data_IF_850213694111
#
_entry.id   IF_850213694111
#
_cell.length_a   1.000
_cell.length_b   1.000
_cell.length_c   1.000
_cell.angle_alpha   90.00
_cell.angle_beta   90.00
_cell.angle_gamma   90.00
#
_symmetry.space_group_name_H-M   'P 1'
#
loop_
_entity.id
_entity.type
_entity.pdbx_description
1 polymer ?
#
# COMPACT_ATOMS: atom_id res chain seq x y z
N UNK A 1 -6.35 -27.35 -13.42
CA UNK A 1 -4.64 -27.11 -13.38
C UNK A 1 -4.20 -25.39 -14.06
N UNK A 2 -5.22 -24.15 -13.48
CA UNK A 2 -4.56 -23.38 -13.91
C UNK A 2 -4.52 -22.45 -13.38
N UNK A 3 -4.80 -22.19 -12.02
CA UNK A 3 -4.43 -21.37 -10.93
C UNK A 3 -3.27 -21.49 -10.41
N UNK A 4 -2.16 -22.40 -10.21
CA UNK A 4 -0.83 -22.74 -9.87
C UNK A 4 -0.04 -22.18 -10.22
N UNK A 5 -0.44 -21.49 -11.73
CA UNK A 5 1.05 -20.74 -12.65
C UNK A 5 0.70 -19.00 -11.94
N UNK A 6 -0.55 -18.55 -12.10
CA UNK A 6 0.04 -17.27 -11.32
C UNK A 6 0.48 -17.04 -10.37
N UNK A 7 -0.05 -17.97 -9.11
CA UNK A 7 1.03 -17.73 -7.89
C UNK A 7 2.62 -18.28 -8.24
N UNK A 8 2.96 -18.76 -8.87
CA UNK A 8 4.38 -19.25 -9.51
C UNK A 8 5.35 -17.50 -10.15
N UNK A 9 4.92 -17.19 -10.56
CA UNK A 9 5.46 -16.16 -11.49
C UNK A 9 5.35 -14.81 -10.58
N UNK A 10 4.35 -14.69 -9.78
CA UNK A 10 4.48 -13.63 -8.58
C UNK A 10 5.41 -14.00 -7.44
N UNK A 11 5.73 -15.01 -7.50
CA UNK A 11 6.88 -15.95 -6.90
C UNK A 11 7.84 -16.17 -7.57
N UNK A 12 8.17 -15.81 -8.96
CA UNK A 12 9.45 -15.88 -9.35
C UNK A 12 10.54 -14.41 -9.84
N UNK A 13 9.03 -13.49 -9.37
CA UNK A 13 9.69 -11.74 -9.13
C UNK A 13 9.32 -11.44 -8.00
N UNK A 14 8.63 -12.39 -7.15
CA UNK A 14 8.95 -12.12 -5.36
C UNK A 14 10.00 -12.88 -4.98
N UNK A 15 10.89 -14.17 -5.20
CA UNK A 15 11.24 -14.99 -4.79
C UNK A 15 13.24 -14.45 -4.72
N UNK A 16 13.18 -14.09 -5.30
CA UNK A 16 15.00 -13.23 -5.41
C UNK A 16 14.19 -11.95 -4.41
N UNK A 17 13.01 -11.85 -4.19
CA UNK A 17 12.82 -10.44 -2.96
C UNK A 17 12.72 -11.23 -1.76
N UNK A 18 11.57 -12.21 -1.13
CA UNK A 18 10.99 -13.17 -0.24
C UNK A 18 12.10 -13.93 0.40
N UNK A 19 13.03 -14.64 -0.29
CA UNK A 19 13.70 -15.20 0.29
C UNK A 19 14.63 -14.58 1.76
N UNK A 20 14.75 -13.63 1.64
CA UNK A 20 15.96 -13.10 2.77
C UNK A 20 14.68 -12.23 3.67
N UNK A 21 12.85 -13.03 4.39
CA UNK A 21 12.18 -11.96 5.07
C UNK A 21 12.30 -12.91 6.56
N UNK A 22 12.83 -14.09 6.38
CA UNK A 22 12.51 -15.05 8.00
C UNK A 22 14.25 -15.51 8.23
N UNK A 23 14.37 -14.76 9.09
CA UNK A 23 16.11 -15.20 9.57
C UNK A 23 15.79 -14.47 11.59
N UNK A 24 14.58 -15.05 12.10
CA UNK A 24 14.69 -14.75 13.66
C UNK A 24 15.71 -15.33 14.23
N UNK A 25 16.50 -15.40 14.81
CA UNK A 25 17.12 -15.92 16.11
C UNK A 25 16.15 -16.28 17.01
N UNK A 26 16.21 -17.44 17.50
CA UNK A 26 15.29 -18.47 18.27
C UNK A 26 16.31 -18.32 19.42
N UNK A 27 15.76 -17.48 20.56
CA UNK A 27 15.84 -17.75 21.49
C UNK A 27 14.37 -17.92 23.07
N UNK A 28 14.80 -18.34 23.96
CA UNK A 28 13.44 -18.81 24.39
C UNK A 28 12.33 -18.35 25.18
N UNK A 29 11.50 -19.61 25.52
CA UNK A 29 10.24 -18.76 25.98
C UNK A 29 9.81 -18.67 27.66
N UNK A 30 10.24 -17.14 28.09
CA UNK A 30 9.44 -16.69 29.03
C UNK A 30 8.33 -16.97 29.89
N UNK A 31 7.94 -18.16 30.40
CA UNK A 31 6.53 -18.25 30.89
C UNK A 31 6.44 -16.77 32.49
N UNK A 32 5.52 -16.22 32.31
CA UNK A 32 4.58 -16.09 33.35
C UNK A 32 3.21 -15.68 33.01
N UNK A 33 2.54 -16.82 33.10
CA UNK A 33 2.14 -16.43 34.83
C UNK A 33 0.56 -15.54 34.56
N UNK A 34 -0.79 -16.08 34.68
CA UNK A 34 -1.74 -15.75 35.16
C UNK A 34 -2.02 -14.81 36.43
N UNK A 35 -2.22 -13.57 36.76
CA UNK A 35 -2.76 -13.15 37.70
C UNK A 35 -4.16 -12.36 37.18
N UNK A 36 -4.97 -12.71 37.50
CA UNK A 36 -6.58 -12.18 37.86
C UNK A 36 -6.73 -10.85 38.83
N UNK A 37 -7.55 -9.91 38.71
CA UNK A 37 -8.00 -9.38 39.30
C UNK A 37 -8.10 -7.80 38.96
N UNK A 38 -9.11 -6.60 39.36
CA UNK A 38 -10.47 -6.86 39.14
C UNK A 38 -11.10 -5.85 38.83
N UNK A 39 -12.28 -5.85 38.17
CA UNK A 39 -13.86 -5.19 37.62
C UNK A 39 -13.29 -3.68 38.62
N UNK A 40 -13.12 -2.43 37.70
CA UNK A 40 -13.11 -1.46 38.62
C UNK A 40 -14.15 -0.32 37.45
N UNK A 41 -15.13 -0.46 37.75
CA UNK A 41 -16.38 0.92 36.81
C UNK A 41 -15.57 2.05 37.17
N UNK A 42 -14.74 2.88 35.91
CA UNK A 42 -14.46 4.32 36.33
C UNK A 42 -15.62 5.12 35.04
N UNK A 43 -16.22 6.02 35.29
CA UNK A 43 -17.52 6.63 35.00
C UNK A 43 -17.14 7.08 33.61
N UNK A 44 -18.11 7.12 32.69
CA UNK A 44 -18.05 7.93 30.99
C UNK A 44 -17.99 9.44 31.33
N UNK A 45 -16.95 10.18 31.11
CA UNK A 45 -17.28 12.16 30.49
C UNK A 45 -18.16 11.57 29.41
N UNK A 46 -19.32 12.04 29.36
CA UNK A 46 -19.44 12.61 28.26
C UNK A 46 -18.91 13.56 27.08
N UNK A 47 -18.09 13.05 26.00
CA UNK A 47 -18.13 13.89 24.95
C UNK A 47 -19.13 14.63 24.01
N UNK A 48 -19.01 15.85 24.00
CA UNK A 48 -20.17 16.68 23.25
C UNK A 48 -20.07 16.24 21.65
N UNK A 49 -21.26 15.83 20.87
CA UNK A 49 -21.79 15.73 19.25
C UNK A 49 -20.52 16.27 18.63
N UNK A 50 -19.67 15.82 18.01
CA UNK A 50 -19.10 17.08 17.04
C UNK A 50 -20.20 17.43 15.60
N UNK A 51 -20.56 18.99 16.19
CA UNK A 51 -21.61 19.66 14.88
C UNK A 51 -20.97 18.79 13.55
N UNK A 52 -21.94 18.03 13.14
CA UNK A 52 -21.90 18.06 11.76
C UNK A 52 -21.82 19.54 11.07
N UNK A 53 -20.61 19.13 10.06
CA UNK A 53 -20.30 20.52 9.05
C UNK A 53 -20.82 19.59 8.15
N UNK A 54 -21.64 19.74 7.01
CA UNK A 54 -22.40 18.86 6.01
C UNK A 54 -21.27 19.69 5.22
N UNK A 55 -19.92 18.68 4.81
CA UNK A 55 -18.90 18.66 3.75
C UNK A 55 -20.30 18.71 2.05
N UNK A 56 -20.16 19.28 1.30
CA UNK A 56 -20.73 19.59 -0.18
C UNK A 56 -20.16 18.05 -0.86
N UNK A 57 -21.28 17.51 -0.84
CA UNK A 57 -21.29 16.19 -1.46
C UNK A 57 -20.86 16.85 -3.03
N UNK A 58 -19.56 15.95 -3.21
CA UNK A 58 -19.30 16.78 -4.57
C UNK A 58 -20.33 15.85 -5.93
N UNK A 59 -20.33 16.64 -7.47
CA UNK A 59 -21.40 16.07 -8.11
C UNK A 59 -21.18 14.84 -8.92
N UNK A 60 -21.67 13.70 -8.24
CA UNK A 60 -22.12 12.55 -8.83
C UNK A 60 -22.14 12.28 -10.04
N UNK A 61 -21.15 12.05 -10.73
CA UNK A 61 -21.14 11.64 -12.08
C UNK A 61 -21.84 10.02 -12.15
N UNK A 62 -22.98 10.10 -12.13
CA UNK A 62 -23.76 8.74 -12.41
C UNK A 62 -22.13 7.84 -13.15
N UNK A 63 -21.82 7.18 -12.24
CA UNK A 63 -20.86 5.76 -12.71
C UNK A 63 -21.86 4.32 -12.84
N UNK A 64 -21.53 4.01 -13.67
CA UNK A 64 -22.11 2.63 -14.29
C UNK A 64 -21.52 1.81 -13.68
N UNK A 65 -22.68 1.01 -12.72
CA UNK A 65 -22.31 0.36 -11.83
C UNK A 65 -22.80 -1.74 -11.98
N UNK A 66 -23.28 -1.19 -13.78
CA UNK A 66 -24.28 -3.00 -14.18
C UNK A 66 -22.93 -3.85 -13.48
N UNK A 67 -22.03 -3.77 -14.37
CA UNK A 67 -20.97 -4.76 -14.30
C UNK A 67 -20.58 -5.37 -13.17
N UNK A 68 -20.62 -4.53 -12.00
CA UNK A 68 -19.66 -4.63 -10.83
C UNK A 68 -21.39 -5.31 -9.26
N UNK A 69 -22.23 -4.99 -9.86
CA UNK A 69 -23.56 -5.07 -8.85
C UNK A 69 -23.32 -6.79 -8.10
N UNK A 70 -23.43 -7.34 -8.69
CA UNK A 70 -23.25 -9.06 -8.36
C UNK A 70 -22.02 -9.64 -8.31
N UNK A 71 -20.57 -8.95 -8.57
CA UNK A 71 -19.52 -9.29 -8.34
C UNK A 71 -19.16 -9.28 -6.74
N UNK A 72 -18.50 -10.41 -6.11
CA UNK A 72 -17.92 -10.57 -4.80
C UNK A 72 -16.75 -11.31 -4.84
N UNK A 73 -15.93 -11.16 -3.49
CA UNK A 73 -14.91 -11.70 -3.36
C UNK A 73 -13.86 -11.22 -3.78
N UNK A 74 -12.49 -12.13 -4.62
CA UNK A 74 -11.51 -11.43 -5.24
C UNK A 74 -11.90 -11.11 -7.13
N UNK A 75 -12.77 -11.40 -7.45
CA UNK A 75 -13.74 -11.09 -8.68
C UNK A 75 -13.98 -9.50 -8.48
N UNK A 76 -14.57 -8.88 -7.37
CA UNK A 76 -14.61 -7.36 -7.28
C UNK A 76 -13.45 -6.94 -7.35
N UNK A 77 -12.60 -7.17 -6.53
CA UNK A 77 -10.60 -6.52 -6.98
C UNK A 77 -10.75 -6.40 -8.26
N UNK A 78 -10.50 -7.81 -8.98
CA UNK A 78 -10.33 -7.98 -10.13
C UNK A 78 -11.43 -7.29 -11.63
N UNK A 79 -12.06 -6.91 -11.13
CA UNK A 79 -13.27 -6.36 -12.06
C UNK A 79 -13.37 -4.68 -11.90
N UNK A 80 -12.35 -4.26 -10.80
CA UNK A 80 -12.27 -2.93 -10.45
C UNK A 80 -11.19 -2.27 -11.22
N UNK A 81 -10.18 -3.16 -11.14
CA UNK A 81 -8.88 -2.83 -11.95
C UNK A 81 -8.89 -2.81 -13.04
N UNK A 82 -9.62 -3.34 -13.43
CA UNK A 82 -9.47 -4.18 -15.04
C UNK A 82 -10.66 -2.90 -15.54
N UNK A 83 -11.59 -3.04 -15.75
CA UNK A 83 -12.58 -1.86 -16.39
C UNK A 83 -12.50 -0.66 -16.06
N UNK A 84 -11.24 -0.18 -15.13
CA UNK A 84 -11.30 1.36 -14.82
C UNK A 84 -9.49 1.02 -14.49
N UNK A 85 -8.86 1.83 -15.82
CA UNK A 85 -7.37 2.32 -15.83
C UNK A 85 -7.08 3.22 -14.98
N UNK A 86 -8.09 3.93 -14.75
CA UNK A 86 -7.97 5.09 -13.46
C UNK A 86 -8.12 5.16 -12.00
N UNK A 87 -6.77 5.00 -10.95
CA UNK A 87 -6.84 4.97 -9.99
C UNK A 87 -7.89 5.36 -8.82
N UNK A 88 -8.14 7.05 -9.22
CA UNK A 88 -9.47 7.59 -8.41
C UNK A 88 -10.62 6.98 -8.56
N UNK A 89 -10.76 6.97 -10.13
CA UNK A 89 -11.93 6.32 -10.50
C UNK A 89 -12.27 5.03 -9.53
N UNK A 90 -11.68 4.10 -9.50
CA UNK A 90 -11.63 2.72 -9.25
C UNK A 90 -12.20 2.92 -7.47
N UNK A 91 -12.30 3.77 -7.07
CA UNK A 91 -11.96 4.33 -5.26
C UNK A 91 -14.06 4.33 -5.52
N UNK A 92 -13.84 5.70 -6.09
CA UNK A 92 -14.83 6.31 -6.69
C UNK A 92 -16.40 5.36 -7.03
N UNK A 93 -15.62 3.84 -7.86
CA UNK A 93 -16.61 2.52 -7.98
C UNK A 93 -17.10 2.23 -7.02
N UNK A 94 -15.92 1.74 -5.93
CA UNK A 94 -15.70 0.97 -4.56
C UNK A 94 -16.79 1.64 -3.66
N UNK A 95 -16.68 3.23 -3.39
CA UNK A 95 -17.43 3.81 -2.56
C UNK A 95 -19.28 4.02 -3.02
N UNK A 96 -19.04 4.22 -4.33
CA UNK A 96 -20.35 4.01 -5.13
C UNK A 96 -21.42 2.20 -4.96
N UNK A 97 -20.70 1.51 -4.97
CA UNK A 97 -21.32 0.42 -4.37
C UNK A 97 -21.53 0.37 -3.20
N UNK A 98 -21.03 0.80 -2.18
CA UNK A 98 -21.30 1.21 -0.56
C UNK A 98 -22.36 1.80 -0.43
N UNK A 99 -22.49 3.31 -1.21
CA UNK A 99 -23.60 4.05 -0.83
C UNK A 99 -24.58 3.44 -1.58
N UNK A 100 -24.55 2.59 -2.60
CA UNK A 100 -25.87 1.90 -3.05
C UNK A 100 -26.58 0.81 -2.53
N UNK A 101 -25.98 0.23 -1.50
CA UNK A 101 -25.70 -0.96 -0.70
C UNK A 101 -25.91 -2.01 -1.23
N UNK A 102 -24.73 -1.99 -2.29
CA UNK A 102 -24.51 -3.21 -3.22
C UNK A 102 -23.25 -3.96 -2.49
N UNK A 103 -22.74 -3.20 -1.46
CA UNK A 103 -21.53 -4.17 -0.59
C UNK A 103 -21.92 -3.26 0.56
N UNK A 104 -21.29 -4.20 2.02
CA UNK A 104 -21.42 -3.86 3.64
C UNK A 104 -19.95 -2.83 2.84
N UNK A 105 -20.20 -1.55 4.02
CA UNK A 105 -18.94 -0.79 4.47
C UNK A 105 -17.30 -1.41 4.89
N UNK A 106 -17.92 -2.24 5.77
CA UNK A 106 -17.13 -3.20 6.60
C UNK A 106 -17.42 -4.72 6.04
N UNK A 107 -17.58 -5.37 5.06
CA UNK A 107 -18.12 -6.27 4.49
C UNK A 107 -16.40 -6.76 4.33
N UNK A 108 -15.74 -8.24 4.67
CA UNK A 108 -14.57 -8.59 4.32
C UNK A 108 -14.53 -9.30 2.79
N UNK A 109 -13.82 -8.93 2.19
CA UNK A 109 -13.21 -9.39 0.55
C UNK A 109 -12.31 -9.82 0.85
N UNK A 110 -12.31 -11.05 0.13
CA UNK A 110 -10.88 -12.10 0.22
C UNK A 110 -10.11 -11.00 -1.42
N UNK A 111 -9.06 -10.55 -1.16
CA UNK A 111 -8.24 -10.14 -2.13
C UNK A 111 -7.41 -10.64 -2.65
N UNK A 112 -7.96 -10.31 -4.28
CA UNK A 112 -6.46 -11.09 -5.34
C UNK A 112 -4.96 -11.80 -4.93
N UNK A 113 -4.38 -11.04 -4.24
CA UNK A 113 -2.99 -11.37 -3.91
C UNK A 113 -2.89 -11.12 -2.34
N UNK A 114 -3.12 -12.93 -1.52
CA UNK A 114 -3.11 -12.83 -0.54
C UNK A 114 -4.10 -14.02 0.23
N UNK A 115 -3.94 -14.34 1.12
CA UNK A 115 -4.96 -15.04 1.44
C UNK A 115 -5.99 -14.41 2.84
N UNK A 116 -5.79 -13.11 2.53
CA UNK A 116 -6.11 -12.46 3.80
C UNK A 116 -7.72 -11.76 3.09
N UNK A 117 -8.33 -11.26 4.30
CA UNK A 117 -9.80 -10.59 3.94
C UNK A 117 -9.54 -9.52 4.70
N UNK A 118 -9.96 -8.02 3.21
CA UNK A 118 -9.99 -6.54 3.90
C UNK A 118 -11.27 -6.34 3.68
N UNK A 119 -11.87 -4.99 4.34
CA UNK A 119 -12.72 -4.32 4.43
C UNK A 119 -12.14 -3.08 2.93
N UNK A 120 -13.38 -2.64 2.44
CA UNK A 120 -13.30 -2.03 1.37
C UNK A 120 -12.40 -0.53 1.14
N UNK A 121 -12.27 -0.14 2.43
CA UNK A 121 -11.60 0.96 2.54
C UNK A 121 -9.91 0.49 2.46
N UNK A 122 -9.67 -0.44 3.02
CA UNK A 122 -8.06 -1.60 2.80
C UNK A 122 -8.28 -1.74 1.62
N UNK A 123 -9.02 -2.38 0.38
CA UNK A 123 -9.39 -2.06 -0.69
C UNK A 123 -9.13 -1.28 -1.11
N UNK A 124 -9.64 0.00 -1.12
CA UNK A 124 -9.51 1.18 -1.66
C UNK A 124 -7.59 1.72 -1.73
N UNK A 125 -6.95 1.68 -0.74
CA UNK A 125 -5.58 1.95 -0.38
C UNK A 125 -4.89 1.20 -1.52
N UNK A 126 -5.17 -0.54 -1.53
CA UNK A 126 -4.62 -1.23 -2.65
C UNK A 126 -5.24 -0.91 -4.08
N UNK A 127 -6.49 -0.70 -4.51
CA UNK A 127 -6.83 -0.43 -6.07
C UNK A 127 -6.02 0.92 -6.05
N UNK A 128 -5.84 1.89 -5.22
CA UNK A 128 -5.59 3.22 -5.79
C UNK A 128 -3.97 3.18 -5.68
N UNK A 129 -3.29 2.07 -5.05
CA UNK A 129 -1.97 1.70 -5.14
C UNK A 129 -1.29 3.24 -4.16
N UNK A 130 -2.15 3.51 -3.07
CA UNK A 130 -1.27 4.73 -1.81
C UNK A 130 -2.13 6.05 -2.56
N UNK A 131 -2.85 6.27 -3.50
CA UNK A 131 -3.41 7.03 -4.12
C UNK A 131 -4.66 8.13 -3.82
N UNK A 132 -5.38 7.28 -2.84
CA UNK A 132 -6.59 8.13 -1.76
C UNK A 132 -6.27 9.19 -1.76
N UNK A 133 -7.74 9.66 -2.27
CA UNK A 133 -7.81 11.25 -1.32
C UNK A 133 -8.30 11.47 -0.18
N UNK A 134 -8.07 12.35 0.22
CA UNK A 134 -8.93 12.92 1.88
C UNK A 134 -10.19 12.69 1.24
N UNK A 135 -11.31 13.49 0.51
CA UNK A 135 -11.85 13.44 0.68
C UNK A 135 -12.71 11.77 0.42
N UNK A 136 -12.36 11.17 -0.27
CA UNK A 136 -12.71 9.58 -0.72
C UNK A 136 -12.55 8.83 0.68
N UNK A 137 -11.52 9.12 1.18
CA UNK A 137 -11.07 8.62 2.34
C UNK A 137 -12.00 9.27 3.83
N UNK A 138 -12.44 10.72 3.96
CA UNK A 138 -13.91 10.63 4.38
C UNK A 138 -14.93 10.35 4.26
N UNK A 139 -15.11 9.76 3.04
CA UNK A 139 -17.01 9.51 2.30
C UNK A 139 -16.66 7.74 3.42
N UNK A 140 -15.17 6.89 2.91
CA UNK A 140 -15.34 5.74 3.89
C UNK A 140 -16.03 5.64 5.57
N UNK A 141 -15.61 7.17 6.25
CA UNK A 141 -15.40 7.25 7.16
C UNK A 141 -16.84 7.71 7.88
N UNK A 142 -17.49 8.36 7.00
CA UNK A 142 -18.91 8.68 6.92
C UNK A 142 -19.91 7.48 6.60
N UNK A 143 -19.51 6.26 6.15
CA UNK A 143 -20.42 5.78 5.87
C UNK A 143 -19.86 4.29 6.81
N UNK A 144 -19.47 4.91 7.74
CA UNK A 144 -18.96 3.89 9.31
C UNK A 144 -17.59 2.87 9.10
N UNK A 145 -16.62 2.99 7.88
CA UNK A 145 -15.58 2.23 7.69
C UNK A 145 -14.94 1.61 9.06
N UNK A 146 -14.75 0.93 9.16
CA UNK A 146 -13.80 0.76 10.54
C UNK A 146 -12.07 0.47 9.97
N UNK A 147 -11.46 1.12 11.15
CA UNK A 147 -9.84 1.34 10.94
C UNK A 147 -9.42 0.47 11.83
N UNK A 148 -8.88 -0.82 11.03
CA UNK A 148 -8.17 -2.03 12.19
C UNK A 148 -6.93 -1.64 12.08
N UNK A 149 -5.99 -1.97 13.71
CA UNK A 149 -4.63 -2.14 14.00
C UNK A 149 -4.70 -3.03 14.09
N UNK A 150 -3.64 -3.59 13.02
CA UNK A 150 -2.96 -5.39 13.35
C UNK A 150 -1.61 -5.09 12.12
N UNK A 151 -0.71 -5.78 12.65
CA UNK A 151 -0.01 -6.05 12.00
C UNK A 151 0.12 -6.11 10.15
N UNK A 152 -0.66 -6.54 9.86
CA UNK A 152 -1.00 -6.50 8.37
C UNK A 152 -1.76 -5.03 7.82
N UNK A 153 -2.66 -4.53 8.85
CA UNK A 153 -3.23 -2.95 8.36
C UNK A 153 -1.87 -1.78 8.96
N UNK A 154 -1.37 -2.61 9.48
CA UNK A 154 -0.09 -1.34 9.53
C UNK A 154 0.94 -1.67 8.79
N UNK A 155 1.72 -2.90 7.99
CA UNK A 155 1.98 -2.49 6.98
C UNK A 155 1.23 -2.26 5.77
N UNK A 156 0.32 -2.25 5.53
CA UNK A 156 -0.58 -1.85 4.21
C UNK A 156 -0.50 -0.23 4.33
N UNK A 157 -0.80 0.50 5.43
CA UNK A 157 -1.18 1.93 5.96
C UNK A 157 0.07 2.55 5.33
N UNK A 158 1.61 1.91 5.44
CA UNK A 158 2.35 1.87 5.00
C UNK A 158 2.74 2.32 3.29
N UNK A 159 1.92 2.19 2.37
CA UNK A 159 1.78 2.58 1.30
C UNK A 159 1.18 3.79 0.92
N UNK A 160 -0.12 4.39 2.04
CA UNK A 160 -0.56 5.46 1.78
C UNK A 160 0.30 6.71 1.82
N UNK A 161 0.00 7.52 0.25
CA UNK A 161 0.98 8.46 0.18
C UNK A 161 0.30 10.14 0.32
N UNK A 162 -0.13 9.73 1.54
CA UNK A 162 -1.08 11.04 2.28
C UNK A 162 -1.23 11.37 3.91
N UNK A 163 -0.27 12.21 3.85
CA UNK A 163 -0.31 12.40 5.18
C UNK A 163 -1.11 13.20 6.10
N UNK A 164 -2.40 13.64 5.51
CA UNK A 164 -3.69 13.69 6.30
C UNK A 164 -4.42 12.81 7.21
N UNK A 165 -4.52 11.22 5.79
CA UNK A 165 -4.99 10.10 6.24
C UNK A 165 -3.82 9.35 6.94
N UNK A 166 -3.00 9.45 6.85
CA UNK A 166 -1.99 8.52 7.79
C UNK A 166 -1.94 9.37 9.11
N UNK A 167 -2.04 10.57 9.51
CA UNK A 167 -2.05 11.16 10.65
C UNK A 167 -3.75 10.66 11.12
N UNK A 168 -4.41 10.79 10.72
CA UNK A 168 -5.76 10.21 10.94
C UNK A 168 -6.17 8.82 11.49
N UNK A 169 -5.18 7.96 10.62
CA UNK A 169 -5.24 6.56 10.88
C UNK A 169 -4.39 6.13 12.43
N UNK A 170 -3.60 6.91 12.49
CA UNK A 170 -2.37 6.81 13.33
C UNK A 170 -3.10 7.26 14.82
N UNK A 171 -3.73 8.39 14.77
CA UNK A 171 -4.43 8.74 15.54
C UNK A 171 -5.53 7.93 16.36
N UNK A 172 -6.22 7.37 15.59
CA UNK A 172 -7.70 6.60 15.84
C UNK A 172 -6.92 5.12 15.86
N UNK A 173 -5.74 4.53 15.45
CA UNK A 173 -5.32 3.62 16.07
C UNK A 173 -4.60 3.55 17.49
N UNK A 174 -4.54 4.37 18.12
CA UNK A 174 -3.72 4.89 19.42
C UNK A 174 -2.31 4.68 18.97
N UNK A 175 -1.63 4.75 18.43
CA UNK A 175 -0.46 4.73 18.23
C UNK A 175 0.21 5.91 18.99
N UNK A 176 1.24 5.36 19.68
CA UNK A 176 2.24 6.04 20.39
C UNK A 176 3.52 6.42 20.39
N UNK A 177 4.51 6.92 21.54
CA UNK A 177 5.72 7.55 20.91
C UNK A 177 6.65 6.04 21.26
N UNK A 178 5.69 4.56 21.43
CA UNK A 178 6.31 3.25 21.60
C UNK A 178 6.42 2.57 19.79
N UNK A 179 5.56 3.56 19.53
CA UNK A 179 5.88 3.16 17.69
C UNK A 179 6.49 3.66 16.75
N UNK A 180 6.75 4.72 17.32
CA UNK A 180 7.88 5.56 17.07
C UNK A 180 8.77 5.10 16.21
N UNK A 181 9.50 4.51 16.29
CA UNK A 181 10.95 3.64 16.18
C UNK A 181 10.27 2.47 15.04
N UNK A 182 8.92 1.92 15.07
CA UNK A 182 8.94 0.43 14.49
C UNK A 182 7.69 1.59 13.21
N UNK A 183 6.61 2.74 12.91
CA UNK A 183 6.81 3.58 12.14
C UNK A 183 7.88 3.92 11.25
N UNK A 184 8.92 4.42 11.40
CA UNK A 184 9.68 4.94 10.81
C UNK A 184 10.61 4.04 10.09
N UNK A 185 10.65 2.90 10.72
CA UNK A 185 11.32 2.03 10.03
C UNK A 185 10.83 1.31 9.02
N UNK A 186 8.99 1.43 8.78
CA UNK A 186 8.27 1.22 8.22
C UNK A 186 7.81 1.98 7.22
N UNK A 187 8.51 3.18 7.09
CA UNK A 187 8.67 4.56 6.23
C UNK A 187 9.67 4.56 5.53
N UNK A 188 10.56 3.92 5.66
CA UNK A 188 11.92 3.10 5.30
C UNK A 188 11.64 1.99 4.25
N UNK A 189 10.94 0.62 5.05
CA UNK A 189 10.37 -0.18 4.38
C UNK A 189 9.43 -0.07 3.00
N UNK A 190 8.58 1.10 3.26
CA UNK A 190 7.48 0.96 1.81
C UNK A 190 8.01 2.70 1.31
N UNK A 191 8.69 3.07 1.78
CA UNK A 191 9.79 4.20 0.83
C UNK A 191 8.56 5.14 1.01
N UNK A 192 8.15 5.62 2.13
CA UNK A 192 6.89 6.56 1.89
C UNK A 192 7.84 7.72 2.77
N UNK A 193 7.96 8.96 2.32
CA UNK A 193 8.40 10.17 2.74
C UNK A 193 7.27 10.75 3.60
N UNK A 194 5.73 10.71 3.63
CA UNK A 194 4.94 11.55 4.17
C UNK A 194 4.73 10.54 5.45
N UNK A 195 4.95 9.19 5.47
CA UNK A 195 4.87 8.59 6.66
C UNK A 195 6.07 8.66 7.39
N UNK A 196 7.34 9.61 7.16
CA UNK A 196 8.98 9.37 7.86
C UNK A 196 8.40 10.59 8.36
N UNK A 197 8.12 12.02 7.51
CA UNK A 197 7.96 13.68 7.69
C UNK A 197 6.60 13.01 9.22
N UNK A 198 5.57 12.41 9.20
CA UNK A 198 4.65 12.56 10.05
C UNK A 198 5.32 11.93 11.60
N UNK A 199 5.81 10.79 11.35
CA UNK A 199 6.71 10.55 12.56
C UNK A 199 7.38 11.18 12.96
N UNK A 200 8.70 11.62 12.49
CA UNK A 200 9.83 12.21 12.76
C UNK A 200 9.63 13.97 13.25
N UNK A 201 8.66 14.22 12.68
CA UNK A 201 8.31 15.83 12.88
C UNK A 201 6.84 15.86 13.33
N UNK A 202 6.25 15.47 13.36
CA UNK A 202 4.75 16.13 13.32
C UNK A 202 4.26 14.96 14.55
N UNK A 203 4.71 13.51 14.93
CA UNK A 203 4.45 13.03 15.75
C UNK A 203 5.65 12.99 16.99
N UNK A 204 6.62 13.81 16.81
CA UNK A 204 7.79 13.69 17.72
C UNK A 204 9.06 12.87 17.95
N UNK A 205 8.83 12.24 16.99
CA UNK A 205 10.24 11.34 17.11
C UNK A 205 11.52 11.46 17.02
N UNK A 206 11.72 12.77 16.47
CA UNK A 206 13.41 13.59 16.43
C UNK A 206 13.27 13.73 17.95
N UNK A 207 12.31 13.68 18.83
CA UNK A 207 12.54 14.11 20.06
C UNK A 207 12.97 12.80 21.13
N UNK A 208 12.76 12.03 20.55
CA UNK A 208 12.50 10.39 21.40
C UNK A 208 13.96 9.55 19.90
N UNK A 209 14.41 10.31 19.65
CA UNK A 209 15.95 9.93 19.43
C UNK A 209 15.63 8.81 18.63
N UNK A 210 14.50 8.71 17.62
CA UNK A 210 14.35 7.61 17.14
C UNK A 210 15.44 7.76 15.46
N UNK A 211 15.61 6.84 14.65
CA UNK A 211 16.49 7.26 13.57
C UNK A 211 16.63 5.82 13.00
N UNK A 212 16.98 6.04 11.57
CA UNK A 212 16.99 4.49 10.68
C UNK A 212 17.72 3.46 11.38
N UNK A 213 17.20 2.04 11.39
CA UNK A 213 18.21 1.17 11.92
C UNK A 213 19.80 0.77 11.20
N UNK A 214 21.09 1.10 11.71
CA UNK A 214 22.08 0.58 10.79
C UNK A 214 21.65 -0.63 9.97
N UNK A 215 20.86 -1.77 10.68
CA UNK A 215 21.02 -3.02 9.42
C UNK A 215 19.69 -2.89 8.74
N UNK A 216 18.62 -2.00 8.91
CA UNK A 216 17.98 -1.57 7.88
C UNK A 216 18.68 -0.77 6.95
N UNK A 217 19.20 0.10 7.15
CA UNK A 217 20.14 0.92 6.02
C UNK A 217 21.14 0.10 5.43
N UNK A 218 21.83 -0.47 5.87
CA UNK A 218 22.69 -1.51 4.90
C UNK A 218 22.19 -2.69 4.35
N UNK A 219 20.97 -2.71 4.71
CA UNK A 219 19.87 -4.04 4.22
C UNK A 219 19.46 -3.43 2.51
N UNK A 220 18.86 -2.01 2.53
CA UNK A 220 18.48 -1.51 1.62
C UNK A 220 19.71 -1.26 0.32
N UNK A 221 20.48 -0.59 1.18
CA UNK A 221 21.93 -0.37 0.69
C UNK A 221 22.84 -1.11 0.06
N UNK A 222 22.42 -3.01 -0.01
CA UNK A 222 22.90 -3.72 -0.75
C UNK A 222 21.90 -3.95 -1.76
N UNK A 223 20.66 -3.35 -2.07
CA UNK A 223 19.40 -3.49 -2.59
C UNK A 223 19.94 -2.99 -4.21
N UNK A 224 20.82 -1.61 -3.12
CA UNK A 224 20.70 -0.86 -4.59
C UNK A 224 22.34 -0.49 -4.78
N UNK A 225 23.10 -2.11 -4.93
CA UNK A 225 24.18 -2.01 -5.12
C UNK A 225 24.36 -2.69 -6.83
N UNK A 226 25.04 -1.70 -7.56
CA UNK A 226 24.76 -2.51 -9.01
C UNK A 226 23.63 -2.82 -9.79
N UNK A 227 23.30 -2.04 -9.20
CA UNK A 227 21.96 -1.64 -10.09
C UNK A 227 21.89 -1.62 -11.76
N UNK A 228 21.16 -2.17 -12.41
CA UNK A 228 21.65 -2.53 -13.70
C UNK A 228 20.16 -1.81 -14.40
N UNK A 229 20.07 -1.49 -15.97
CA UNK A 229 19.17 -0.90 -16.70
C UNK A 229 18.33 -1.90 -16.64
N UNK A 230 17.02 -1.89 -17.05
CA UNK A 230 16.03 -2.88 -17.56
C UNK A 230 16.59 -3.14 -19.17
N UNK A 231 16.12 -4.11 -19.51
CA UNK A 231 15.59 -5.06 -20.28
C UNK A 231 14.40 -4.84 -21.17
N UNK A 232 14.35 -3.63 -21.87
CA UNK A 232 13.28 -3.25 -22.07
C UNK A 232 12.33 -4.38 -23.39
N UNK A 233 12.58 -5.29 -23.91
CA UNK A 233 12.43 -6.18 -24.73
C UNK A 233 11.57 -7.22 -24.17
N UNK A 234 12.79 -7.81 -22.81
CA UNK A 234 12.45 -9.29 -21.98
C UNK A 234 11.01 -8.55 -21.22
N UNK A 235 11.17 -7.23 -20.76
CA UNK A 235 10.12 -6.84 -20.06
C UNK A 235 8.68 -6.97 -20.67
N UNK A 236 8.79 -6.54 -21.98
CA UNK A 236 7.62 -5.84 -22.51
C UNK A 236 7.06 -7.42 -22.95
N UNK A 237 8.01 -8.81 -23.44
CA UNK A 237 7.85 -9.57 -23.94
C UNK A 237 6.97 -10.08 -22.33
N UNK A 238 7.20 -10.09 -21.40
CA UNK A 238 7.13 -11.34 -20.01
C UNK A 238 5.47 -10.29 -19.31
N UNK A 239 5.26 -9.11 -19.47
CA UNK A 239 3.92 -8.42 -19.79
C UNK A 239 3.13 -8.86 -20.56
N UNK A 240 3.20 -8.91 -21.71
CA UNK A 240 1.75 -9.22 -22.63
C UNK A 240 1.69 -10.95 -22.84
N UNK A 241 3.18 -11.93 -21.94
CA UNK A 241 3.09 -13.06 -22.28
C UNK A 241 2.42 -13.57 -20.76
N UNK A 242 2.01 -12.28 -20.11
CA UNK A 242 1.17 -12.74 -18.50
C UNK A 242 0.01 -12.31 -18.37
N UNK A 243 -1.23 -13.22 -18.22
CA UNK A 243 -2.51 -13.07 -18.09
C UNK A 243 -2.48 -12.05 -16.95
N UNK A 244 -3.49 -10.90 -17.44
CA UNK A 244 -3.57 -9.94 -16.68
C UNK A 244 -2.26 -9.15 -16.27
N UNK A 245 -1.04 -9.38 -17.69
CA UNK A 245 0.02 -8.81 -17.18
C UNK A 245 0.33 -7.12 -17.16
N UNK A 246 -0.93 -6.23 -17.47
CA UNK A 246 -0.82 -4.66 -17.46
C UNK A 246 -1.30 -4.73 -16.12
N UNK A 247 -2.38 -5.22 -15.19
CA UNK A 247 -2.38 -5.22 -14.07
C UNK A 247 -1.10 -5.29 -12.90
N UNK A 248 -0.51 -6.44 -13.48
CA UNK A 248 1.01 -7.00 -12.42
C UNK A 248 1.75 -5.51 -12.60
N UNK A 249 2.10 -5.16 -14.02
CA UNK A 249 3.01 -4.50 -14.46
C UNK A 249 2.37 -2.90 -13.57
N UNK A 250 1.09 -2.49 -13.36
CA UNK A 250 1.15 -1.30 -12.93
C UNK A 250 1.24 -1.52 -11.00
N UNK A 251 1.17 -2.78 -10.89
CA UNK A 251 2.17 -3.01 -9.06
C UNK A 251 3.38 -2.58 -8.91
N UNK A 252 3.68 -3.30 -10.29
CA UNK A 252 5.43 -3.71 -10.50
C UNK A 252 5.97 -1.52 -10.42
N UNK A 253 5.04 -1.14 -11.48
CA UNK A 253 6.04 0.38 -11.22
C UNK A 253 5.53 0.76 -10.12
N UNK A 254 4.57 0.71 -9.47
CA UNK A 254 4.66 1.09 -8.03
C UNK A 254 5.74 1.04 -6.74
N UNK A 255 5.96 0.24 -6.97
CA UNK A 255 6.77 -0.76 -5.99
C UNK A 255 9.02 0.04 -6.33
N UNK A 256 8.46 0.00 -7.98
CA UNK A 256 9.61 0.56 -8.55
C UNK A 256 9.50 2.47 -7.67
N UNK A 257 8.79 2.72 -7.66
CA UNK A 257 8.60 4.19 -7.29
C UNK A 257 9.05 4.12 -6.25
N UNK A 258 8.21 3.44 -5.11
CA UNK A 258 8.59 3.21 -3.40
C UNK A 258 10.15 3.63 -3.38
N UNK A 259 10.76 2.12 -4.51
CA UNK A 259 12.56 2.14 -3.98
C UNK A 259 13.11 3.21 -4.44
N UNK A 260 12.29 4.56 -5.49
CA UNK A 260 13.01 5.44 -5.84
C UNK A 260 12.72 6.57 -4.64
N UNK A 261 11.51 6.67 -4.03
CA UNK A 261 11.46 7.34 -2.55
C UNK A 261 12.60 7.07 -1.50
N UNK A 262 12.45 5.97 -0.93
CA UNK A 262 13.25 4.57 -0.44
C UNK A 262 14.87 5.64 -0.44
N UNK A 263 15.20 5.84 -1.96
CA UNK A 263 16.87 6.20 -2.05
C UNK A 263 16.49 7.91 -0.94
N UNK A 264 15.52 8.81 -1.07
CA UNK A 264 15.51 9.66 -0.81
C UNK A 264 15.48 10.17 0.65
N UNK A 265 14.49 9.09 1.46
CA UNK A 265 14.84 8.55 2.59
C UNK A 265 15.86 8.11 3.34
N UNK A 266 16.81 7.52 2.28
CA UNK A 266 18.41 7.13 2.74
C UNK A 266 18.73 8.17 2.97
N UNK A 267 18.95 8.81 2.21
CA UNK A 267 19.53 10.38 1.94
C UNK A 267 19.55 11.65 2.83
N UNK A 268 18.32 11.64 3.22
CA UNK A 268 18.02 12.40 4.03
C UNK A 268 18.02 11.93 5.88
N UNK A 269 17.87 10.63 6.08
CA UNK A 269 17.75 10.10 7.39
C UNK A 269 19.18 9.10 7.76
N UNK A 270 19.65 8.38 6.88
CA UNK A 270 20.49 7.12 6.44
C UNK A 270 21.96 7.43 7.19
N UNK A 271 22.62 8.72 7.36
CA UNK A 271 23.76 9.49 7.78
C UNK A 271 24.59 8.55 7.26
N UNK A 272 24.44 8.48 5.67
CA UNK A 272 25.13 8.11 5.06
C UNK A 272 26.58 8.61 4.75
N UNK A 273 27.72 7.97 4.33
CA UNK A 273 28.97 8.55 3.88
C UNK A 273 28.67 9.12 2.27
N UNK A 274 29.98 9.47 1.90
CA UNK A 274 30.31 10.62 0.83
C UNK A 274 29.97 9.29 -0.49
N UNK A 275 30.53 8.05 -0.55
CA UNK A 275 30.58 7.03 -1.46
C UNK A 275 29.15 6.26 -1.76
N UNK A 276 28.35 6.00 -0.02
CA UNK A 276 27.44 5.51 0.02
C UNK A 276 26.21 6.81 -0.76
N UNK A 277 25.97 7.99 -0.66
CA UNK A 277 25.59 8.72 -1.07
C UNK A 277 25.70 8.55 -3.06
N UNK A 278 26.63 8.85 -3.38
CA UNK A 278 27.05 8.52 -4.54
C UNK A 278 26.64 7.56 -5.13
N UNK A 279 26.56 6.43 -4.79
CA UNK A 279 26.10 5.01 -4.82
C UNK A 279 24.62 4.59 -5.07
N UNK A 280 23.86 5.90 -4.30
CA UNK A 280 22.42 5.42 -4.38
C UNK A 280 21.72 6.40 -5.44
N UNK A 281 22.87 7.88 -5.48
CA UNK A 281 22.38 8.68 -6.86
C UNK A 281 22.74 8.29 -8.04
N UNK A 282 23.64 7.17 -8.01
CA UNK A 282 23.72 6.37 -9.67
C UNK A 282 22.18 5.69 -9.27
N UNK A 283 22.60 4.46 -8.99
CA UNK A 283 20.92 3.90 -8.20
C UNK A 283 20.01 4.50 -9.06
N UNK A 284 19.25 5.59 -8.26
CA UNK A 284 17.79 6.65 -8.70
C UNK A 284 18.25 7.48 -9.98
N UNK A 285 19.25 7.43 -10.45
CA UNK A 285 19.39 7.86 -12.54
C UNK A 285 19.17 6.59 -12.98
N UNK A 286 19.71 5.61 -12.60
CA UNK A 286 19.20 4.23 -13.47
C UNK A 286 17.73 4.11 -13.39
N UNK A 287 17.43 4.00 -12.04
CA UNK A 287 15.47 3.87 -11.95
C UNK A 287 15.05 4.64 -12.27
N UNK A 288 14.88 6.16 -12.18
CA UNK A 288 14.40 6.89 -13.23
C UNK A 288 14.02 6.82 -14.60
N UNK A 289 14.93 6.65 -15.24
CA UNK A 289 14.87 5.90 -16.91
C UNK A 289 14.38 4.89 -17.14
N UNK A 290 14.93 3.81 -16.11
CA UNK A 290 13.87 2.60 -16.08
C UNK A 290 12.27 2.59 -15.66
N UNK A 291 11.84 3.66 -15.24
CA UNK A 291 10.51 3.88 -15.15
C UNK A 291 10.06 4.73 -16.04
N UNK A 292 10.85 5.51 -16.84
CA UNK A 292 10.00 5.91 -18.21
C UNK A 292 10.02 4.67 -19.38
N UNK A 293 10.81 3.67 -19.31
CA UNK A 293 10.64 2.60 -20.05
C UNK A 293 9.86 1.61 -19.29
N UNK A 294 9.17 1.57 -18.09
CA UNK A 294 8.03 0.74 -17.83
C UNK A 294 6.51 1.50 -18.22
N UNK A 295 6.95 2.58 -17.96
CA UNK A 295 5.60 3.81 -18.38
C UNK A 295 5.09 3.03 -19.76
N UNK A 296 5.99 3.01 -20.43
CA UNK A 296 6.05 3.17 -22.24
C UNK A 296 5.30 2.01 -22.31
N UNK A 297 6.21 0.77 -22.09
CA UNK A 297 5.50 -0.92 -21.92
C UNK A 297 4.15 -0.46 -21.21
N UNK A 298 3.50 -0.54 -20.66
CA UNK A 298 2.76 0.14 -19.46
C UNK A 298 1.45 0.11 -20.45
N UNK A 299 1.59 1.19 -20.94
CA UNK A 299 0.58 1.95 -22.00
C UNK A 299 0.30 1.29 -23.39
N UNK A 300 1.78 -0.02 -24.15
CA UNK A 300 1.59 -0.52 -24.95
C UNK A 300 0.70 -2.10 -24.55
N UNK A 301 0.95 -2.02 -23.15
CA UNK A 301 0.22 -3.69 -22.65
C UNK A 301 -1.21 -3.38 -22.41
N UNK A 302 -1.51 -2.12 -22.09
CA UNK A 302 -3.21 -1.88 -22.05
C UNK A 302 -3.90 -1.49 -23.26
N UNK A 303 -2.89 -1.55 -24.42
CA UNK A 303 -3.75 -1.28 -25.65
C UNK A 303 -3.74 -2.84 -26.28
N UNK A 304 -2.91 -3.90 -26.17
CA UNK A 304 -2.86 -4.80 -26.32
C UNK A 304 -4.21 -5.87 -25.72
N UNK A 305 -3.99 -5.70 -24.37
CA UNK A 305 -4.96 -6.22 -23.30
C UNK A 305 -6.58 -6.33 -24.10
N UNK A 306 -7.10 -4.48 -24.30
CA UNK A 306 -8.07 -4.01 -24.39
C UNK A 306 -8.26 -4.46 -26.01
N UNK A 307 -7.46 -4.97 -27.22
CA UNK A 307 -7.87 -5.42 -28.13
C UNK A 307 -8.02 -6.62 -27.67
N UNK A 308 -7.82 -7.57 -27.21
CA UNK A 308 -7.94 -9.41 -26.67
C UNK A 308 -9.06 -8.99 -26.38
N UNK A 309 -9.62 -8.13 -25.83
CA UNK A 309 -11.29 -8.43 -24.81
C UNK A 309 -12.05 -8.47 -25.76
N UNK A 310 -11.85 -7.20 -26.46
CA UNK A 310 -12.55 -6.89 -28.00
C UNK A 310 -12.84 -8.16 -28.95
N UNK A 311 -11.67 -8.99 -29.16
CA UNK A 311 -11.82 -10.04 -29.99
C UNK A 311 -12.58 -11.12 -29.10
N UNK A 312 -12.94 -10.94 -28.27
CA UNK A 312 -13.28 -12.60 -27.30
C UNK A 312 -14.80 -12.07 -27.27
N UNK A 313 -15.61 -11.01 -27.46
CA UNK A 313 -16.78 -10.43 -27.62
C UNK A 313 -17.42 -10.68 -29.01
#
# INVERSE_FOLDING_TARGET
MKQWIVVLIVLVIGVAAYGWWFGAPEEPAVSTAQIAQPVVQEEQPTLAEPKSVESPKPPSQELDLTQFIDVRGPDLGLALVRSTPDFHKRVELLLALIEEQHLNVNETIDWIVGNETITPIWVAFEISRGNITTAQFQRFLDLGATLQRNDFYEDEIGYVMNKDILSTWYDEAGLGPEDHQYMFDLALLRGNAELAELVWVDKGGRFDQVQLSKESVQNFMNDYQGVQPLNEEKLADLVKGTTYGDVIFEAIITRHLNKIARIELLKDYGNLNSSQREQLEHSESVMLSDLDIMRRILAKAREHFAEQAKAQD
#
